data_IF_184967193717
#
_entry.id   IF_184967193717
#
_cell.length_a   1.000
_cell.length_b   1.000
_cell.length_c   1.000
_cell.angle_alpha   90.00
_cell.angle_beta   90.00
_cell.angle_gamma   90.00
#
_symmetry.space_group_name_H-M   'P 1'
#
loop_
_entity.id
_entity.type
_entity.pdbx_description
1 polymer ?
#
# COMPACT_ATOMS: atom_id res chain seq x y z
N UNK A 1 8.62 -3.32 11.48
CA UNK A 1 7.95 -1.75 11.00
C UNK A 1 8.16 -2.40 9.98
N UNK A 2 6.93 -1.81 9.03
CA UNK A 2 6.32 -1.90 8.42
C UNK A 2 6.29 -0.48 7.63
N UNK A 3 7.37 -0.18 6.26
CA UNK A 3 7.10 0.81 5.24
C UNK A 3 6.34 0.60 3.87
N UNK A 4 5.65 1.80 3.86
CA UNK A 4 4.92 2.12 2.75
C UNK A 4 5.04 3.13 2.03
N UNK A 5 5.86 2.67 0.23
CA UNK A 5 5.94 3.50 -0.28
C UNK A 5 4.97 3.77 -1.08
N UNK A 6 4.24 5.33 -1.65
CA UNK A 6 3.39 5.52 -2.39
C UNK A 6 4.44 5.94 -3.72
N UNK A 7 3.92 5.74 -4.81
CA UNK A 7 4.75 6.02 -5.92
C UNK A 7 3.82 7.02 -6.45
N UNK A 8 4.72 8.38 -7.08
CA UNK A 8 3.38 9.07 -7.80
C UNK A 8 4.52 9.59 -9.05
N UNK A 9 3.65 9.97 -10.65
CA UNK A 9 4.56 10.32 -11.64
C UNK A 9 4.18 11.87 -11.29
N UNK A 10 4.69 12.91 -12.67
CA UNK A 10 5.06 14.06 -12.39
C UNK A 10 4.23 15.00 -12.39
N UNK A 11 2.89 14.45 -12.56
CA UNK A 11 1.63 15.21 -12.38
C UNK A 11 1.13 14.91 -11.26
N UNK A 12 1.76 14.32 -10.22
CA UNK A 12 1.34 13.97 -8.88
C UNK A 12 0.47 13.03 -8.46
N UNK A 13 -0.23 11.98 -9.64
CA UNK A 13 -0.95 11.16 -10.03
C UNK A 13 -0.22 9.87 -9.75
N UNK A 14 -0.88 8.92 -8.15
CA UNK A 14 -0.49 7.96 -7.55
C UNK A 14 -0.11 6.55 -8.79
N UNK A 15 0.80 6.08 -8.99
CA UNK A 15 0.88 4.95 -10.15
C UNK A 15 1.41 3.81 -9.61
N UNK A 16 1.69 3.75 -8.21
CA UNK A 16 2.06 2.54 -7.49
C UNK A 16 2.32 2.88 -5.99
N UNK A 17 2.61 1.54 -5.34
CA UNK A 17 3.38 1.75 -4.00
C UNK A 17 3.90 0.29 -3.96
N UNK A 18 4.33 0.59 -2.57
CA UNK A 18 5.51 -0.77 -2.00
C UNK A 18 5.01 -1.46 -0.86
N UNK A 19 5.14 -2.16 -0.43
CA UNK A 19 4.81 -2.46 1.18
C UNK A 19 6.01 -3.55 1.51
N UNK A 20 6.81 -3.36 2.48
CA UNK A 20 7.94 -3.80 3.03
C UNK A 20 8.18 -3.92 4.68
N UNK A 21 8.42 -5.28 4.73
CA UNK A 21 8.72 -5.43 6.29
C UNK A 21 8.03 -6.09 6.86
N UNK A 22 7.94 -6.22 7.90
CA UNK A 22 6.93 -7.10 9.16
C UNK A 22 7.14 -6.58 10.15
N UNK A 23 6.12 -6.65 10.94
CA UNK A 23 5.62 -6.19 12.37
C UNK A 23 6.74 -7.52 13.00
N UNK A 24 6.91 -6.83 14.16
CA UNK A 24 7.77 -7.96 15.06
C UNK A 24 6.86 -9.09 15.36
N UNK A 25 7.15 -9.89 15.56
CA UNK A 25 6.67 -11.30 16.24
C UNK A 25 5.80 -11.09 16.98
N UNK A 26 6.06 -11.10 18.41
CA UNK A 26 5.50 -11.09 19.96
C UNK A 26 5.14 -9.73 20.40
N UNK A 27 5.27 -8.81 19.94
CA UNK A 27 4.16 -7.54 20.48
C UNK A 27 3.24 -7.38 19.55
N UNK A 28 2.37 -7.57 20.63
CA UNK A 28 0.49 -7.53 20.24
C UNK A 28 0.26 -6.37 19.07
N UNK A 29 0.82 -4.70 19.05
CA UNK A 29 0.81 -4.07 18.08
C UNK A 29 0.86 -3.93 17.06
N UNK A 30 2.27 -4.52 16.88
CA UNK A 30 2.80 -5.42 15.38
C UNK A 30 1.61 -6.24 14.99
N UNK A 31 1.02 -7.32 15.64
CA UNK A 31 0.37 -8.08 14.14
C UNK A 31 -0.80 -7.21 14.40
N UNK A 32 -1.56 -6.72 15.17
CA UNK A 32 -2.87 -5.99 14.49
C UNK A 32 -2.39 -4.53 13.44
N UNK A 33 -1.21 -3.98 13.29
CA UNK A 33 -0.78 -3.12 12.20
C UNK A 33 -0.27 -3.79 11.25
N UNK A 34 0.20 -5.07 11.10
CA UNK A 34 0.62 -5.96 10.24
C UNK A 34 -0.97 -6.21 9.40
N UNK A 35 -1.59 -6.85 9.84
CA UNK A 35 -2.90 -7.57 9.67
C UNK A 35 -3.44 -6.40 9.06
N UNK A 36 -3.88 -4.91 9.56
CA UNK A 36 -4.06 -4.29 9.09
C UNK A 36 -3.91 -3.65 7.84
N UNK A 37 -2.60 -3.65 7.85
CA UNK A 37 -1.73 -3.00 6.69
C UNK A 37 -1.84 -4.02 5.32
N UNK A 38 -1.74 -4.66 5.87
CA UNK A 38 -2.24 -6.57 4.80
C UNK A 38 -3.47 -5.94 4.04
N UNK A 39 -4.25 -6.09 4.85
CA UNK A 39 -5.74 -5.78 4.30
C UNK A 39 -5.93 -5.13 3.80
N UNK A 40 -5.06 -3.93 4.16
CA UNK A 40 -5.87 -2.62 3.06
C UNK A 40 -5.33 -2.70 2.22
N UNK A 41 -3.79 -2.82 2.09
CA UNK A 41 -2.82 -3.09 0.53
C UNK A 41 -3.80 -4.50 -0.14
N UNK A 42 -3.91 -5.48 0.17
CA UNK A 42 -4.52 -6.31 -0.96
C UNK A 42 -6.07 -6.38 -1.28
N UNK A 43 -6.47 -5.27 -0.41
CA UNK A 43 -7.96 -5.22 -0.36
C UNK A 43 -7.72 -4.02 -1.59
N UNK A 44 -6.62 -3.11 -1.62
CA UNK A 44 -6.64 -2.22 -3.18
C UNK A 44 -6.24 -2.87 -4.23
N UNK A 45 -5.48 -3.66 -4.16
CA UNK A 45 -4.54 -4.57 -5.58
C UNK A 45 -5.68 -5.10 -6.52
N UNK A 46 -6.85 -6.06 -5.62
CA UNK A 46 -8.02 -7.02 -5.84
C UNK A 46 -8.64 -6.04 -6.39
N UNK A 47 -9.47 -4.87 -5.83
CA UNK A 47 -10.11 -3.55 -6.16
C UNK A 47 -9.51 -3.30 -7.47
N UNK A 48 -8.49 -3.01 -7.38
CA UNK A 48 -8.11 -2.16 -8.57
C UNK A 48 -8.37 -3.29 -9.73
N UNK A 49 -7.92 -4.42 -9.81
CA UNK A 49 -8.32 -5.63 -10.36
C UNK A 49 -9.47 -5.98 -10.97
N UNK A 50 -10.37 -6.01 -9.79
CA UNK A 50 -11.56 -6.42 -9.94
C UNK A 50 -12.96 -4.78 -11.08
N UNK A 51 -12.55 -4.08 -10.32
CA UNK A 51 -13.16 -2.84 -10.62
C UNK A 51 -12.81 -1.43 -11.59
N UNK A 52 -11.76 -1.53 -11.86
CA UNK A 52 -10.58 -0.72 -12.82
C UNK A 52 -10.28 -1.32 -14.56
N UNK A 53 -10.55 -1.26 -15.62
CA UNK A 53 -9.85 -1.61 -16.77
C UNK A 53 -8.48 -1.29 -16.89
N UNK A 54 -7.34 -1.43 -16.04
CA UNK A 54 -5.86 -0.68 -16.45
C UNK A 54 -5.49 -2.26 -16.14
N UNK A 55 -4.08 -2.02 -16.83
CA UNK A 55 -3.23 -3.00 -16.76
C UNK A 55 -2.25 -2.87 -15.26
N UNK A 56 -1.67 -4.02 -14.88
CA UNK A 56 -0.38 -3.51 -13.98
C UNK A 56 0.25 -5.04 -13.29
N UNK A 57 1.20 -4.56 -12.51
CA UNK A 57 1.83 -5.69 -12.27
C UNK A 57 1.93 -5.91 -10.91
N UNK A 58 2.06 -6.77 -10.44
CA UNK A 58 2.87 -6.96 -8.63
C UNK A 58 3.69 -8.07 -8.83
N UNK A 59 4.70 -7.38 -7.67
CA UNK A 59 5.76 -8.55 -6.78
C UNK A 59 5.45 -8.74 -5.96
N UNK A 60 5.43 -10.10 -5.49
CA UNK A 60 4.95 -10.10 -3.94
C UNK A 60 6.20 -11.57 -3.40
N UNK A 61 6.77 -11.59 -2.42
CA UNK A 61 7.50 -12.61 -2.13
C UNK A 61 6.60 -13.38 -1.07
N UNK A 62 7.16 -15.21 -1.31
CA UNK A 62 6.66 -16.35 -0.98
C UNK A 62 5.98 -16.05 0.53
N UNK A 63 7.26 -15.15 1.30
CA UNK A 63 6.83 -14.69 2.82
C UNK A 63 6.14 -13.47 3.05
N UNK A 64 4.93 -13.26 2.17
CA UNK A 64 4.44 -12.34 2.10
C UNK A 64 4.60 -10.80 2.98
N UNK A 65 5.96 -10.48 2.87
CA UNK A 65 6.64 -9.19 3.66
C UNK A 65 6.76 -8.14 2.84
N UNK A 66 6.82 -8.37 1.44
CA UNK A 66 6.86 -7.34 0.32
C UNK A 66 6.20 -7.83 -0.85
N UNK A 67 6.08 -6.25 -0.73
CA UNK A 67 4.39 -6.08 -2.32
C UNK A 67 4.76 -5.30 -2.93
N UNK A 68 4.84 -5.17 -4.10
CA UNK A 68 5.19 -3.65 -4.92
C UNK A 68 4.38 -3.76 -6.23
N UNK A 69 3.15 -2.75 -6.17
CA UNK A 69 2.38 -3.11 -7.14
C UNK A 69 2.40 -1.80 -7.80
N UNK A 70 2.76 -1.93 -9.57
CA UNK A 70 2.70 -0.47 -10.36
C UNK A 70 1.79 -0.91 -11.47
N UNK A 71 1.27 0.04 -11.96
CA UNK A 71 0.13 0.68 -12.77
C UNK A 71 1.02 0.55 -14.94
N UNK A 72 1.12 -0.34 -14.89
CA UNK A 72 1.35 -0.01 -16.20
C UNK A 72 1.10 0.68 -17.73
N UNK A 73 -0.40 1.13 -17.30
CA UNK A 73 -0.58 2.41 -18.19
C UNK A 73 -1.34 3.99 -17.19
N UNK A 74 -1.23 4.68 -17.86
CA UNK A 74 -1.92 6.03 -16.99
C UNK A 74 -2.60 5.86 -15.89
N UNK A 75 -2.70 6.44 -14.79
CA UNK A 75 -3.52 6.09 -13.88
C UNK A 75 -4.86 6.63 -14.60
N UNK A 76 -6.17 6.24 -14.30
CA UNK A 76 -7.45 6.68 -14.06
C UNK A 76 -8.03 7.10 -13.31
N UNK A 77 -9.04 7.66 -13.03
CA UNK A 77 -9.70 8.35 -11.86
C UNK A 77 -10.06 7.14 -10.88
N UNK A 78 -10.45 6.13 -11.44
CA UNK A 78 -10.80 4.83 -10.11
C UNK A 78 -9.76 4.21 -9.46
N UNK A 79 -8.75 4.03 -10.66
CA UNK A 79 -7.76 3.34 -9.72
C UNK A 79 -6.67 4.32 -8.68
N UNK A 80 -6.57 5.28 -9.10
CA UNK A 80 -6.21 6.65 -8.14
C UNK A 80 -7.12 6.87 -7.04
N UNK A 81 -8.45 7.13 -6.99
CA UNK A 81 -9.23 7.15 -6.13
C UNK A 81 -9.18 5.56 -5.00
N UNK A 82 -9.22 4.66 -5.80
CA UNK A 82 -8.75 3.31 -4.84
C UNK A 82 -7.92 2.85 -4.04
N UNK A 83 -6.18 4.05 -4.96
CA UNK A 83 -5.11 4.20 -4.16
C UNK A 83 -5.30 4.80 -2.80
N UNK A 84 -5.63 6.25 -3.09
CA UNK A 84 -6.21 7.48 -1.97
C UNK A 84 -7.08 6.77 -0.83
N UNK A 85 -7.95 5.63 -1.16
CA UNK A 85 -8.70 5.44 0.01
C UNK A 85 -7.67 4.29 0.53
N UNK A 86 -6.69 3.51 -0.10
CA UNK A 86 -6.02 2.84 1.23
C UNK A 86 -4.52 3.63 1.47
N UNK A 87 -4.72 4.37 1.52
CA UNK A 87 -3.46 5.94 1.76
C UNK A 87 -4.35 6.44 2.89
N UNK A 88 -5.92 6.86 2.75
CA UNK A 88 -6.48 7.07 3.79
C UNK A 88 -6.27 6.08 5.26
N UNK A 89 -6.99 5.09 4.88
CA UNK A 89 -6.43 3.72 5.97
C UNK A 89 -5.67 3.80 6.51
N UNK A 90 -4.42 3.55 6.02
CA UNK A 90 -2.75 3.71 6.49
C UNK A 90 -2.85 4.60 7.14
N UNK A 91 -2.72 6.39 6.72
CA UNK A 91 -2.60 7.25 7.71
C UNK A 91 -3.54 7.09 8.99
N UNK A 92 -4.69 6.64 8.64
CA UNK A 92 -5.42 5.86 10.31
C UNK A 92 -4.73 4.91 11.22
N UNK A 93 -3.85 4.08 10.64
CA UNK A 93 -3.52 3.70 11.31
C UNK A 93 -2.34 3.78 11.99
N UNK A 94 -1.41 4.45 11.23
CA UNK A 94 -0.07 5.32 11.44
C UNK A 94 -0.63 6.29 12.92
N UNK A 95 -1.86 7.25 12.47
CA UNK A 95 -2.04 8.05 13.27
C UNK A 95 -2.16 7.27 14.77
N UNK A 96 -3.10 6.06 14.65
CA UNK A 96 -3.56 5.22 16.24
C UNK A 96 -2.83 4.69 17.03
N UNK A 97 -1.68 4.28 16.21
CA UNK A 97 -0.36 3.23 16.45
C UNK A 97 0.64 4.13 16.67
N UNK A 98 0.94 5.10 15.73
CA UNK A 98 2.24 5.77 15.98
C UNK A 98 3.19 5.16 14.83
N UNK A 99 4.37 5.75 14.18
CA UNK A 99 5.61 5.55 13.61
C UNK A 99 6.23 4.59 13.92
N UNK A 100 6.60 4.06 15.22
CA UNK A 100 7.20 2.81 15.33
C UNK A 100 6.70 1.51 14.82
N UNK A 101 5.62 1.25 14.28
CA UNK A 101 5.07 0.55 13.44
C UNK A 101 4.68 0.84 12.44
N UNK A 102 4.39 1.89 11.61
CA UNK A 102 4.40 1.79 10.12
C UNK A 102 4.62 3.55 9.74
N UNK A 103 5.69 3.47 8.66
CA UNK A 103 5.93 4.71 7.84
C UNK A 103 5.31 4.47 6.61
N UNK A 104 5.07 5.51 6.36
CA UNK A 104 3.76 6.44 5.05
C UNK A 104 5.22 6.83 4.00
N UNK A 105 5.49 6.63 2.66
CA UNK A 105 6.31 7.25 1.90
C UNK A 105 5.63 8.01 0.47
N UNK A 106 5.90 8.72 0.28
CA UNK A 106 5.90 9.47 -1.16
C UNK A 106 6.98 9.80 -2.00
N UNK A 107 6.45 9.20 -3.06
CA UNK A 107 8.07 9.28 -3.99
C UNK A 107 7.61 9.52 -5.42
N UNK A 108 8.12 10.36 -5.79
CA UNK A 108 7.73 10.45 -7.36
C UNK A 108 8.94 9.89 -8.11
N UNK A 109 8.35 9.44 -9.26
CA UNK A 109 9.14 8.65 -9.96
C UNK A 109 8.91 9.14 -11.52
#
# INVERSE_FOLDING_TARGET
MIEVTVYQNTDGKKIGFSSVGHAGYDEYGHDIVCAGVSALVINCINSIENFCDVRFKVDADDEGGNIKFMLADPADGDSELLINSMILGLKGIQNDYGNDYIILNFKEV
#
